data_IF_659409909377
#
_entry.id   IF_659409909377
#
_cell.length_a   1.000
_cell.length_b   1.000
_cell.length_c   1.000
_cell.angle_alpha   90.00
_cell.angle_beta   90.00
_cell.angle_gamma   90.00
#
_symmetry.space_group_name_H-M   'P 1'
#
loop_
_entity.id
_entity.type
_entity.pdbx_description
1 polymer ?
#
# COMPACT_ATOMS: atom_id res chain seq x y z
N UNK A 1 24.94 4.78 -7.26
CA UNK A 1 24.76 4.58 -5.99
C UNK A 1 24.79 3.27 -5.76
N UNK A 2 25.23 3.41 -4.55
CA UNK A 2 24.78 1.97 -3.62
C UNK A 2 23.66 2.48 -2.79
N UNK A 3 22.52 1.72 -2.75
CA UNK A 3 20.94 1.87 -2.20
C UNK A 3 21.07 0.80 -1.05
N UNK A 4 20.55 0.74 0.14
CA UNK A 4 19.95 -0.52 1.17
C UNK A 4 18.22 0.26 1.03
N UNK A 5 17.57 -0.68 0.67
CA UNK A 5 16.42 -0.78 1.51
C UNK A 5 15.90 -1.50 2.59
N UNK A 6 15.13 -0.76 3.73
CA UNK A 6 15.08 -1.50 4.49
C UNK A 6 13.84 -1.38 5.69
N UNK A 7 13.38 -2.06 6.71
CA UNK A 7 11.83 -1.49 7.17
C UNK A 7 11.04 -2.63 6.45
N UNK A 8 11.03 -3.05 5.85
CA UNK A 8 10.01 -4.30 5.53
C UNK A 8 10.07 -5.72 5.84
N UNK A 9 9.18 -6.50 5.01
CA UNK A 9 9.53 -7.72 5.00
C UNK A 9 10.70 -8.41 3.88
N UNK A 10 10.51 -7.69 2.98
CA UNK A 10 11.50 -7.79 1.67
C UNK A 10 10.82 -8.23 0.56
N UNK A 11 12.05 -8.81 -0.51
CA UNK A 11 11.39 -9.22 -1.94
C UNK A 11 11.08 -10.37 -2.44
N UNK A 12 10.65 -10.91 -2.87
CA UNK A 12 9.51 -10.66 -3.90
C UNK A 12 8.31 -10.21 -3.04
N UNK A 13 7.54 -9.53 -3.28
CA UNK A 13 6.27 -8.97 -2.85
C UNK A 13 5.23 -9.68 -2.33
N UNK A 14 5.16 -10.06 -1.44
CA UNK A 14 4.08 -11.26 -0.85
C UNK A 14 2.61 -10.63 0.11
N UNK A 15 2.54 -9.80 0.81
CA UNK A 15 2.17 -9.36 1.83
C UNK A 15 1.44 -7.79 1.89
N UNK A 16 1.82 -6.45 1.41
CA UNK A 16 1.56 -4.98 1.99
C UNK A 16 2.46 -4.43 0.62
N UNK A 17 1.80 -3.25 0.52
CA UNK A 17 1.63 -2.12 -0.54
C UNK A 17 3.03 -1.83 -0.26
N UNK A 18 4.13 -2.06 1.19
CA UNK A 18 5.66 -1.65 1.39
C UNK A 18 6.20 -2.47 0.52
N UNK A 19 6.22 -3.84 0.52
CA UNK A 19 6.87 -4.55 -0.43
C UNK A 19 6.76 -4.66 -1.99
N UNK A 20 5.51 -3.86 -2.47
CA UNK A 20 4.87 -3.56 -3.44
C UNK A 20 5.87 -2.24 -3.72
N UNK A 21 5.98 -1.58 -3.19
CA UNK A 21 6.74 -0.13 -3.28
C UNK A 21 8.36 -0.34 -3.33
N UNK A 22 9.09 -1.15 -2.34
CA UNK A 22 10.33 -1.67 -2.45
C UNK A 22 10.55 -2.65 -3.85
N UNK A 23 9.82 -3.11 -4.19
CA UNK A 23 9.87 -3.99 -5.59
C UNK A 23 10.08 -3.25 -6.77
N UNK A 24 9.13 -2.29 -6.98
CA UNK A 24 8.85 -1.21 -8.06
C UNK A 24 10.03 -0.44 -7.97
N UNK A 25 10.08 0.19 -7.44
CA UNK A 25 11.04 1.30 -6.92
C UNK A 25 12.48 1.24 -7.21
N UNK A 26 12.84 -0.48 -6.16
CA UNK A 26 14.33 -0.98 -6.42
C UNK A 26 14.42 -1.03 -7.96
N UNK A 27 13.47 -1.86 -8.21
CA UNK A 27 13.79 -2.32 -9.64
C UNK A 27 14.20 -1.47 -10.79
N UNK A 28 13.37 -0.22 -10.35
CA UNK A 28 13.76 0.70 -11.34
C UNK A 28 15.08 1.68 -10.93
N UNK A 29 15.47 2.08 -10.11
CA UNK A 29 16.98 2.38 -9.39
C UNK A 29 17.86 1.15 -9.82
N UNK A 30 17.87 0.05 -10.06
CA UNK A 30 18.74 -0.48 -10.52
C UNK A 30 18.60 -0.40 -12.19
N UNK A 31 17.99 -0.63 -13.15
CA UNK A 31 17.49 0.17 -14.39
C UNK A 31 18.18 1.27 -14.81
N UNK A 32 18.02 2.20 -13.44
CA UNK A 32 19.16 3.64 -13.97
C UNK A 32 20.55 3.33 -13.24
N UNK A 33 21.32 2.52 -13.11
CA UNK A 33 22.38 2.07 -12.88
C UNK A 33 23.22 2.31 -11.99
N UNK A 34 21.93 2.43 -10.62
CA UNK A 34 22.34 2.13 -8.99
C UNK A 34 22.68 0.64 -8.52
N UNK A 35 22.95 0.27 -7.39
CA UNK A 35 22.86 -0.83 -7.15
C UNK A 35 22.07 -1.30 -5.69
N UNK A 36 21.56 -1.95 -5.62
CA UNK A 36 20.58 -1.85 -5.03
C UNK A 36 20.09 -2.63 -4.34
N UNK A 37 20.50 -2.96 -2.73
CA UNK A 37 20.27 -4.06 -1.78
C UNK A 37 19.17 -3.74 -0.87
N UNK A 38 18.47 -4.93 -0.91
CA UNK A 38 17.25 -5.16 -0.10
C UNK A 38 17.39 -5.88 1.02
N UNK A 39 17.15 -5.76 2.21
CA UNK A 39 17.71 -6.14 3.78
C UNK A 39 15.72 -6.83 3.68
N UNK A 40 15.64 -8.37 3.89
CA UNK A 40 14.84 -9.15 3.96
C UNK A 40 14.34 -10.10 4.92
N UNK A 41 13.43 -10.16 5.53
CA UNK A 41 13.12 -11.20 6.96
C UNK A 41 13.25 -12.49 6.50
N UNK A 42 14.21 -12.92 6.91
CA UNK A 42 14.26 -15.05 6.50
C UNK A 42 13.05 -15.80 6.11
N UNK A 43 12.40 -15.43 7.30
CA UNK A 43 10.89 -16.08 7.87
C UNK A 43 9.56 -15.93 7.09
N UNK A 44 9.66 -14.76 6.23
CA UNK A 44 8.63 -14.38 5.30
C UNK A 44 9.17 -14.58 4.21
N UNK A 45 10.48 -14.25 3.69
CA UNK A 45 11.21 -14.94 1.86
C UNK A 45 11.32 -16.53 2.08
N UNK A 46 10.44 -17.03 0.96
CA UNK A 46 10.68 -18.35 0.37
C UNK A 46 11.35 -18.40 -0.79
N UNK A 47 11.72 -17.11 -1.38
CA UNK A 47 12.74 -17.36 -3.14
C UNK A 47 14.17 -17.04 -2.15
N UNK A 48 14.73 -18.65 -2.75
CA UNK A 48 15.88 -18.84 -2.69
C UNK A 48 17.23 -17.79 -3.22
N UNK A 49 17.47 -17.13 -3.92
CA UNK A 49 18.05 -16.67 -4.78
C UNK A 49 18.55 -15.36 -4.19
N UNK A 50 19.80 -15.28 -4.15
CA UNK A 50 20.44 -14.02 -3.97
C UNK A 50 20.11 -12.33 -4.59
N UNK A 51 19.63 -13.08 -5.56
CA UNK A 51 19.34 -11.73 -6.49
C UNK A 51 18.06 -11.47 -7.10
N UNK A 52 17.09 -10.54 -6.87
CA UNK A 52 15.82 -10.64 -7.81
C UNK A 52 15.64 -9.28 -7.90
N UNK A 53 14.68 -9.61 -9.56
CA UNK A 53 14.85 -7.66 -10.45
C UNK A 53 16.25 -7.38 -10.49
N UNK A 54 17.66 -7.92 -10.23
CA UNK A 54 18.45 -6.96 -10.40
C UNK A 54 19.30 -6.64 -9.23
N UNK A 55 18.48 -6.86 -7.97
CA UNK A 55 18.32 -6.13 -6.46
C UNK A 55 19.15 -7.50 -5.89
N UNK A 56 19.85 -6.89 -5.14
CA UNK A 56 20.70 -8.22 -4.34
C UNK A 56 20.11 -8.01 -3.22
N UNK A 57 19.83 -9.37 -2.43
CA UNK A 57 18.98 -9.59 -1.44
C UNK A 57 19.69 -9.83 -0.12
N UNK A 58 19.70 -9.33 0.79
CA UNK A 58 20.46 -9.64 2.42
C UNK A 58 19.12 -10.22 3.14
N UNK A 59 18.98 -11.33 3.43
CA UNK A 59 18.38 -12.07 4.21
C UNK A 59 18.56 -12.47 5.70
N UNK A 60 18.60 -11.88 6.44
CA UNK A 60 18.55 -11.54 7.99
C UNK A 60 17.28 -12.38 9.18
N UNK A 61 17.82 -13.24 10.46
CA UNK A 61 16.89 -13.64 10.32
C UNK A 61 16.61 -12.69 11.71
N UNK A 62 15.41 -12.44 12.57
CA UNK A 62 14.19 -11.57 13.07
C UNK A 62 14.03 -12.76 13.99
N UNK A 63 13.57 -11.70 15.38
CA UNK A 63 12.45 -12.76 16.29
C UNK A 63 11.43 -12.85 15.86
N UNK A 64 10.76 -13.90 15.83
CA UNK A 64 9.20 -14.01 15.35
C UNK A 64 8.00 -13.90 15.93
N UNK A 65 8.10 -12.34 16.18
CA UNK A 65 7.13 -11.60 17.46
C UNK A 65 6.22 -10.59 16.90
N UNK A 66 4.93 -10.93 16.57
CA UNK A 66 4.43 -9.84 16.32
C UNK A 66 4.48 -8.61 16.36
N UNK A 67 5.21 -7.92 17.45
CA UNK A 67 5.41 -6.35 17.35
C UNK A 67 7.18 -6.20 17.41
N UNK A 68 7.96 -7.07 17.74
CA UNK A 68 9.32 -6.88 17.94
C UNK A 68 9.60 -7.20 16.46
N UNK A 69 9.19 -8.32 15.28
CA UNK A 69 9.71 -8.71 14.30
C UNK A 69 10.74 -7.20 13.48
N UNK A 70 9.43 -5.98 13.15
CA UNK A 70 9.79 -5.21 12.55
C UNK A 70 11.62 -4.32 12.81
N UNK A 71 11.04 -3.82 14.25
CA UNK A 71 12.33 -3.52 15.03
C UNK A 71 13.62 -3.91 15.17
N UNK A 72 13.20 -4.95 15.89
CA UNK A 72 14.47 -5.81 15.72
C UNK A 72 15.21 -6.29 14.40
N UNK A 73 14.68 -6.70 13.46
CA UNK A 73 15.34 -6.61 12.20
C UNK A 73 16.09 -5.82 11.59
N UNK A 74 14.99 -4.59 11.94
CA UNK A 74 15.30 -2.80 11.11
C UNK A 74 16.87 -2.82 11.93
N UNK A 75 16.68 -2.86 13.26
CA UNK A 75 17.94 -2.88 14.03
C UNK A 75 19.14 -4.08 13.64
N UNK A 76 18.94 -4.97 13.55
CA UNK A 76 20.53 -5.87 13.18
C UNK A 76 20.39 -5.71 11.88
N UNK A 77 19.59 -5.30 10.44
CA UNK A 77 19.64 -5.14 9.02
C UNK A 77 20.59 -3.16 9.57
N UNK A 78 20.44 -2.25 9.94
CA UNK A 78 20.90 -1.02 10.23
C UNK A 78 22.58 -1.10 10.94
N UNK A 79 22.98 -2.28 11.74
CA UNK A 79 24.61 -3.07 11.95
C UNK A 79 24.99 -3.70 11.09
N UNK A 80 24.36 -4.48 9.99
CA UNK A 80 25.25 -4.71 8.78
C UNK A 80 25.24 -4.00 8.08
N UNK A 81 24.21 -2.52 7.66
CA UNK A 81 24.84 -1.39 6.87
C UNK A 81 26.17 -0.68 6.96
N UNK A 82 26.60 -0.99 8.43
CA UNK A 82 28.09 0.17 8.86
C UNK A 82 28.99 -0.38 7.99
N UNK A 83 29.16 -2.03 7.92
CA UNK A 83 30.87 -2.25 7.36
C UNK A 83 30.31 -2.03 5.02
N UNK A 84 29.52 -1.95 5.05
CA UNK A 84 29.20 -2.12 3.61
C UNK A 84 29.10 -0.91 2.95
N UNK A 85 29.35 0.37 3.55
CA UNK A 85 29.40 1.83 3.26
C UNK A 85 28.13 2.17 2.05
N UNK A 86 27.44 2.16 2.55
CA UNK A 86 26.08 2.74 1.39
C UNK A 86 26.23 4.18 0.85
N UNK A 87 25.54 4.73 0.03
CA UNK A 87 25.34 6.16 -0.23
C UNK A 87 24.09 6.61 0.58
N UNK A 88 23.13 5.84 0.31
CA UNK A 88 21.64 5.96 0.84
C UNK A 88 21.47 4.69 1.64
N UNK A 89 20.30 4.85 2.79
CA UNK A 89 19.68 3.61 3.44
C UNK A 89 18.50 4.34 3.81
N UNK A 90 17.72 3.85 2.78
CA UNK A 90 15.82 3.94 2.94
C UNK A 90 15.10 3.33 3.62
N UNK A 91 14.53 3.49 4.32
CA UNK A 91 14.08 2.70 5.61
C UNK A 91 12.26 3.02 5.40
N UNK A 92 11.44 2.14 5.85
CA UNK A 92 10.18 2.55 5.68
C UNK A 92 9.70 2.13 7.03
N UNK A 93 8.63 2.92 7.36
CA UNK A 93 7.40 2.73 8.47
C UNK A 93 8.04 3.48 9.52
N UNK A 94 7.61 4.47 9.97
CA UNK A 94 7.52 5.41 11.26
C UNK A 94 8.21 4.29 12.25
N UNK A 95 7.56 3.61 12.72
CA UNK A 95 8.29 2.31 13.75
C UNK A 95 9.78 2.34 13.63
N UNK A 96 10.18 2.47 12.63
CA UNK A 96 11.81 1.95 12.15
C UNK A 96 12.46 3.71 12.51
N UNK A 97 12.02 4.47 12.82
CA UNK A 97 12.92 5.88 13.02
C UNK A 97 13.88 5.67 14.01
N UNK A 98 13.71 5.10 15.08
CA UNK A 98 14.69 4.96 16.47
C UNK A 98 16.04 4.20 15.81
N UNK A 99 16.33 3.47 14.74
CA UNK A 99 17.46 2.73 14.50
C UNK A 99 18.01 3.30 12.74
N UNK A 100 17.23 4.92 12.56
CA UNK A 100 17.74 5.49 11.02
C UNK A 100 18.98 6.21 11.39
N UNK A 101 19.79 6.47 12.48
CA UNK A 101 20.35 7.27 12.69
C UNK A 101 21.94 6.30 12.78
N UNK A 102 21.84 4.97 12.82
CA UNK A 102 22.76 4.06 12.67
C UNK A 102 23.90 4.02 11.53
N UNK A 103 23.16 4.62 10.39
CA UNK A 103 23.73 4.29 8.75
C UNK A 103 24.57 5.65 9.23
N UNK A 104 24.18 6.45 9.96
CA UNK A 104 25.12 7.73 9.50
C UNK A 104 26.41 7.81 10.39
N UNK A 105 26.59 7.00 11.38
CA UNK A 105 27.69 6.60 12.05
C UNK A 105 29.17 6.79 10.95
N UNK A 106 28.65 5.87 9.60
CA UNK A 106 29.52 5.68 8.63
C UNK A 106 29.47 6.71 7.57
N UNK A 107 28.71 7.82 7.73
CA UNK A 107 28.46 8.85 6.92
C UNK A 107 27.70 8.62 5.57
N UNK A 108 26.90 7.22 5.38
CA UNK A 108 25.65 6.66 5.04
C UNK A 108 24.26 7.79 5.31
N UNK A 109 23.43 7.94 4.49
CA UNK A 109 22.75 9.27 4.60
C UNK A 109 21.18 8.07 4.51
N UNK A 110 20.56 8.35 5.61
CA UNK A 110 19.37 7.67 6.16
C UNK A 110 18.36 8.32 5.67
N UNK A 111 17.48 7.83 4.92
CA UNK A 111 16.10 8.45 4.63
C UNK A 111 14.79 7.56 5.78
N UNK A 112 13.57 7.82 5.87
CA UNK A 112 12.62 7.48 6.82
C UNK A 112 11.13 8.06 5.71
N UNK A 113 10.66 6.74 4.97
CA UNK A 113 9.17 7.15 4.22
C UNK A 113 8.61 6.40 6.03
N UNK A 114 7.97 7.66 6.32
CA UNK A 114 6.73 7.87 7.47
C UNK A 114 5.37 6.68 7.55
N UNK A 115 4.74 6.81 5.64
CA UNK A 115 3.85 6.28 5.62
C UNK A 115 2.67 6.72 6.58
N UNK A 116 1.51 6.37 6.53
CA UNK A 116 0.24 6.42 7.09
C UNK A 116 0.51 6.53 8.20
N UNK A 117 -0.63 6.82 9.90
CA UNK A 117 -0.49 7.23 10.93
C UNK A 117 -1.21 5.67 11.41
N UNK A 118 0.09 4.60 11.59
CA UNK A 118 -0.66 3.55 11.91
C UNK A 118 -1.01 3.37 13.74
N UNK A 119 -0.39 4.32 14.17
CA UNK A 119 -1.26 4.41 15.31
C UNK A 119 -2.46 4.39 15.93
N UNK A 120 -3.16 4.88 14.56
CA UNK A 120 -4.75 4.92 14.49
C UNK A 120 -5.22 3.62 14.51
N UNK A 121 -4.55 2.19 13.90
CA UNK A 121 -4.60 0.87 13.90
C UNK A 121 -5.44 0.60 15.06
N UNK A 122 -6.39 -0.18 15.00
CA UNK A 122 -6.80 -1.16 16.24
C UNK A 122 -6.03 -1.83 16.63
N UNK A 123 -5.72 -3.00 15.89
CA UNK A 123 -4.72 -3.95 16.40
C UNK A 123 -3.67 -3.68 16.99
N UNK A 124 -3.05 -2.25 17.09
CA UNK A 124 -2.00 -1.87 18.16
C UNK A 124 -2.70 -1.48 20.01
N UNK A 125 -2.20 -2.14 20.88
CA UNK A 125 -2.54 -2.01 21.90
C UNK A 125 -1.86 -0.76 22.63
N UNK A 126 -2.18 0.17 23.58
CA UNK A 126 -2.18 1.40 23.86
C UNK A 126 -0.39 1.24 24.03
N UNK A 127 0.12 0.78 24.85
CA UNK A 127 1.49 0.48 24.89
C UNK A 127 2.42 1.15 23.46
N UNK A 128 1.85 0.29 22.28
CA UNK A 128 2.14 0.18 21.08
C UNK A 128 1.67 1.56 20.07
N UNK A 129 1.06 1.99 20.56
CA UNK A 129 0.07 3.18 20.05
C UNK A 129 1.21 4.36 20.88
N UNK A 130 1.53 4.35 22.04
CA UNK A 130 2.64 5.16 22.21
C UNK A 130 3.80 5.00 21.81
N UNK A 131 4.68 3.76 21.65
CA UNK A 131 5.32 4.02 21.12
C UNK A 131 5.77 4.54 19.49
N UNK A 132 4.65 4.18 18.36
CA UNK A 132 4.56 4.38 17.24
C UNK A 132 4.55 6.22 17.63
N UNK A 133 3.53 6.96 18.37
CA UNK A 133 3.64 8.26 18.28
C UNK A 133 5.22 8.59 18.56
N UNK A 134 5.91 7.92 19.73
CA UNK A 134 7.02 8.34 20.20
C UNK A 134 8.36 8.06 18.88
N UNK A 135 7.63 7.12 17.92
CA UNK A 135 8.87 6.85 16.61
C UNK A 135 8.94 7.83 16.13
N UNK A 136 7.56 8.53 15.63
CA UNK A 136 6.87 9.53 15.00
C UNK A 136 7.52 11.01 15.29
N UNK A 137 7.97 11.23 16.39
CA UNK A 137 8.56 12.23 16.56
C UNK A 137 10.30 12.26 16.86
N UNK A 138 10.56 11.04 16.65
CA UNK A 138 11.89 10.49 16.38
C UNK A 138 12.05 10.60 15.28
N UNK A 139 11.23 10.21 14.23
CA UNK A 139 11.55 10.68 12.54
C UNK A 139 11.47 11.84 11.92
N UNK A 140 11.03 12.84 13.10
CA UNK A 140 11.53 14.33 12.51
C UNK A 140 13.12 14.79 12.31
N UNK A 141 13.84 14.13 13.34
CA UNK A 141 15.45 14.46 13.72
C UNK A 141 16.03 13.29 13.28
N UNK A 142 15.95 11.89 13.54
CA UNK A 142 16.95 10.96 13.76
C UNK A 142 17.47 10.88 12.20
N UNK A 143 16.55 10.83 11.41
CA UNK A 143 17.16 10.37 10.09
C UNK A 143 17.95 11.56 8.92
N UNK A 144 18.59 11.21 7.90
CA UNK A 144 19.00 12.51 7.65
C UNK A 144 17.57 13.62 6.77
N UNK A 145 16.57 12.97 6.29
CA UNK A 145 15.74 13.35 5.93
C UNK A 145 14.53 12.26 6.05
N UNK A 146 13.28 13.18 6.32
CA UNK A 146 12.16 11.98 6.87
C UNK A 146 10.74 12.44 5.27
N UNK A 147 9.91 11.55 4.94
CA UNK A 147 9.51 11.65 3.83
C UNK A 147 7.68 11.02 4.00
N UNK A 148 6.19 11.79 3.43
CA UNK A 148 5.23 10.68 3.43
C UNK A 148 4.74 10.84 2.38
N UNK A 149 4.29 10.23 2.06
CA UNK A 149 3.44 9.37 1.20
C UNK A 149 2.20 10.27 0.73
N UNK A 150 1.37 10.84 1.60
CA UNK A 150 -0.10 11.96 1.38
C UNK A 150 0.18 13.14 1.92
N UNK A 151 -0.68 14.17 1.29
CA UNK A 151 -0.55 14.97 1.89
C UNK A 151 -0.96 15.75 3.41
N UNK A 152 -2.27 14.56 3.40
CA UNK A 152 -3.13 14.65 5.03
C UNK A 152 -1.90 14.21 5.86
N UNK A 153 -0.91 13.10 5.57
CA UNK A 153 0.63 12.72 6.53
C UNK A 153 1.17 14.13 6.45
N UNK A 154 1.14 14.69 5.72
CA UNK A 154 1.99 15.86 5.25
C UNK A 154 1.87 16.78 6.76
N UNK A 155 0.64 17.19 6.16
CA UNK A 155 -0.29 18.52 7.59
C UNK A 155 -0.27 17.74 8.69
N UNK A 156 -0.07 16.64 9.00
CA UNK A 156 -0.42 15.92 10.35
C UNK A 156 1.15 16.06 10.97
N UNK A 157 2.22 16.16 10.17
CA UNK A 157 3.70 16.16 11.02
C UNK A 157 3.91 17.86 10.97
N UNK A 158 3.28 18.13 9.68
CA UNK A 158 3.60 19.99 9.76
C UNK A 158 2.95 20.53 11.32
N UNK A 159 1.92 20.15 11.15
CA UNK A 159 0.50 20.94 12.68
C UNK A 159 1.58 20.13 13.79
N UNK A 160 2.01 19.16 14.04
CA UNK A 160 2.26 18.96 15.11
C UNK A 160 3.39 18.46 15.56
N UNK A 161 4.88 18.69 14.65
CA UNK A 161 5.72 18.40 15.06
C UNK A 161 6.38 19.66 14.32
N UNK A 162 5.70 21.01 13.80
CA UNK A 162 6.16 22.06 13.30
C UNK A 162 7.26 21.86 12.28
N UNK A 163 7.11 20.59 11.44
CA UNK A 163 8.11 20.09 10.31
C UNK A 163 7.57 19.71 9.17
N UNK A 164 7.41 20.52 7.87
CA UNK A 164 7.23 19.98 6.86
C UNK A 164 8.22 18.79 6.14
N UNK A 165 7.75 17.31 5.91
CA UNK A 165 8.30 16.49 5.14
C UNK A 165 8.26 16.69 3.81
N UNK A 166 9.43 16.71 2.38
CA UNK A 166 8.83 16.29 1.18
C UNK A 166 7.95 15.05 1.17
N UNK A 167 6.67 15.49 0.22
CA UNK A 167 5.96 14.44 -0.39
C UNK A 167 6.20 13.88 -1.67
N UNK A 168 6.18 12.39 -1.35
CA UNK A 168 6.82 11.35 -2.70
C UNK A 168 5.54 10.54 -2.48
N UNK A 169 3.91 10.39 -3.42
CA UNK A 169 2.97 9.06 -2.98
C UNK A 169 3.96 7.96 -3.73
N UNK A 170 2.98 6.42 -3.39
CA UNK A 170 3.02 5.21 -4.20
C UNK A 170 3.04 5.84 -5.76
N UNK A 171 3.56 4.64 -5.92
CA UNK A 171 3.22 4.39 -8.07
C UNK A 171 2.23 3.29 -8.21
N UNK A 172 1.72 3.87 -9.49
CA UNK A 172 0.87 2.51 -10.08
C UNK A 172 1.55 2.03 -11.41
N UNK A 173 1.90 1.42 -11.82
CA UNK A 173 1.90 1.12 -13.27
C UNK A 173 1.67 -0.45 -13.48
N UNK A 174 0.10 -0.30 -14.15
CA UNK A 174 -0.68 -1.91 -14.43
C UNK A 174 -0.33 -2.50 -15.52
N UNK A 175 -0.26 -4.06 -15.56
CA UNK A 175 -0.58 -4.39 -17.09
C UNK A 175 -2.30 -4.46 -17.39
N UNK A 176 -2.83 -4.27 -18.06
CA UNK A 176 -4.17 -4.24 -18.78
C UNK A 176 -4.26 -5.89 -19.31
N UNK A 177 -4.63 -6.71 -18.27
CA UNK A 177 -4.87 -8.20 -18.74
C UNK A 177 -6.45 -8.27 -19.57
N UNK A 178 -6.66 -8.95 -20.50
CA UNK A 178 -7.77 -9.30 -20.90
C UNK A 178 -8.32 -10.79 -20.55
N UNK A 179 -10.00 -10.86 -19.90
CA UNK A 179 -10.46 -11.78 -19.43
C UNK A 179 -9.70 -13.07 -20.10
N UNK A 180 -9.28 -13.94 -18.98
CA UNK A 180 -8.82 -15.74 -18.87
C UNK A 180 -9.10 -16.08 -17.88
N UNK A 181 -8.06 -17.38 -17.61
CA UNK A 181 -8.34 -18.26 -16.39
C UNK A 181 -8.87 -17.78 -15.24
N UNK A 182 -8.49 -16.66 -14.83
CA UNK A 182 -8.64 -15.90 -13.44
C UNK A 182 -10.16 -15.78 -13.43
N UNK A 183 -11.32 -15.06 -14.22
CA UNK A 183 -12.04 -14.76 -14.27
C UNK A 183 -13.23 -16.17 -14.49
N UNK A 184 -12.52 -16.98 -15.67
CA UNK A 184 -13.54 -18.48 -15.35
C UNK A 184 -13.26 -19.16 -14.43
N UNK A 185 -12.55 -19.52 -13.70
CA UNK A 185 -12.32 -20.09 -12.31
C UNK A 185 -13.37 -19.54 -11.16
N UNK A 186 -13.19 -18.30 -11.60
CA UNK A 186 -14.21 -17.30 -10.61
C UNK A 186 -15.79 -17.54 -11.07
N UNK A 187 -15.91 -17.87 -12.42
CA UNK A 187 -17.27 -17.68 -13.22
C UNK A 187 -17.75 -16.33 -13.37
N UNK A 188 -16.72 -15.48 -13.49
CA UNK A 188 -16.64 -13.64 -13.63
C UNK A 188 -17.11 -13.28 -15.39
N UNK A 189 -18.08 -12.39 -15.15
CA UNK A 189 -17.65 -11.66 -17.18
C UNK A 189 -16.97 -10.16 -16.64
N UNK A 190 -16.23 -10.25 -17.49
CA UNK A 190 -15.88 -8.99 -17.72
C UNK A 190 -16.76 -7.42 -17.56
N UNK A 191 -16.64 -6.35 -16.70
CA UNK A 191 -17.83 -5.51 -16.50
C UNK A 191 -18.68 -5.78 -16.00
N UNK A 192 -18.75 -6.93 -14.99
CA UNK A 192 -20.01 -7.64 -14.52
C UNK A 192 -19.84 -7.48 -12.96
N UNK A 193 -18.74 -7.47 -12.68
CA UNK A 193 -18.89 -7.11 -10.47
C UNK A 193 -18.22 -6.13 -10.37
N UNK A 194 -18.34 -6.12 -9.24
CA UNK A 194 -17.56 -4.93 -8.11
C UNK A 194 -16.29 -5.51 -7.07
N UNK A 195 -15.24 -5.00 -7.69
CA UNK A 195 -13.90 -5.53 -6.67
C UNK A 195 -13.51 -5.07 -5.83
N UNK A 196 -13.44 -5.56 -4.68
CA UNK A 196 -12.57 -5.24 -3.52
C UNK A 196 -10.95 -5.97 -3.27
N UNK A 197 -9.93 -5.29 -2.93
CA UNK A 197 -8.37 -5.82 -2.70
C UNK A 197 -8.12 -4.99 -1.93
N UNK A 198 -8.14 -6.00 -0.54
CA UNK A 198 -7.50 -5.67 0.69
C UNK A 198 -7.09 -6.73 1.79
N UNK A 199 -6.43 -6.86 3.15
CA UNK A 199 -6.94 -7.22 4.30
C UNK A 199 -7.79 -7.29 4.65
N UNK A 200 -8.41 -8.98 4.70
CA UNK A 200 -10.17 -8.67 5.44
C UNK A 200 -9.77 -8.78 7.51
N UNK A 201 -9.61 -7.32 7.94
CA UNK A 201 -9.20 -7.19 8.78
C UNK A 201 -10.74 -5.62 9.13
N UNK A 202 -10.83 -5.73 10.34
CA UNK A 202 -12.08 -4.32 10.80
C UNK A 202 -11.95 -3.40 10.37
N UNK A 203 -10.85 -3.01 10.38
CA UNK A 203 -10.13 -1.49 9.88
C UNK A 203 -10.43 -1.15 8.17
N UNK A 204 -10.40 -2.56 7.51
CA UNK A 204 -10.28 -2.38 6.14
C UNK A 204 -12.07 -2.05 5.59
N UNK A 205 -12.86 -2.38 6.97
CA UNK A 205 -14.51 -1.98 6.77
C UNK A 205 -15.30 -2.82 4.95
N UNK A 206 -14.55 -4.19 4.91
CA UNK A 206 -15.15 -4.96 4.00
C UNK A 206 -16.76 -5.47 3.85
N UNK A 207 -16.74 -5.24 5.35
CA UNK A 207 -18.07 -5.80 5.51
C UNK A 207 -19.62 -4.80 5.28
N UNK A 208 -18.75 -3.44 5.01
CA UNK A 208 -19.55 -1.99 4.12
C UNK A 208 -20.09 -2.49 2.58
N UNK A 209 -18.75 -3.70 2.41
CA UNK A 209 -19.15 -3.61 0.80
C UNK A 209 -20.25 -4.83 0.83
N UNK A 210 -19.59 -6.10 1.43
CA UNK A 210 -20.80 -7.27 1.80
C UNK A 210 -22.23 -7.05 2.21
N UNK A 211 -22.32 -6.14 2.89
CA UNK A 211 -23.69 -5.83 3.27
C UNK A 211 -24.49 -4.65 2.41
N UNK A 212 -23.83 -3.70 1.49
CA UNK A 212 -24.12 -2.75 0.48
C UNK A 212 -24.72 -3.83 -0.14
N UNK A 213 -23.88 -4.62 -0.86
CA UNK A 213 -24.51 -5.63 -2.19
C UNK A 213 -25.19 -6.30 -2.29
N UNK A 214 -25.05 -7.68 -0.99
CA UNK A 214 -25.72 -8.23 -0.71
C UNK A 214 -27.55 -7.60 -0.32
N UNK A 215 -27.64 -6.18 -0.58
CA UNK A 215 -29.14 -5.71 -0.40
C UNK A 215 -29.25 -5.15 -1.96
N UNK A 216 -28.27 -5.29 -2.62
CA UNK A 216 -28.57 -4.67 -4.28
C UNK A 216 -29.17 -5.60 -5.34
N UNK A 217 -30.37 -5.11 -5.84
CA UNK A 217 -31.21 -5.92 -6.97
C UNK A 217 -30.28 -5.46 -8.32
N UNK A 218 -29.19 -6.45 -8.40
CA UNK A 218 -28.44 -6.41 -9.77
C UNK A 218 -27.66 -7.93 -9.89
N UNK A 219 -27.72 -8.16 -11.53
CA UNK A 219 -26.60 -9.51 -12.00
C UNK A 219 -25.41 -9.30 -11.64
N UNK A 220 -24.96 -7.96 -11.05
CA UNK A 220 -23.53 -7.99 -11.07
C UNK A 220 -23.16 -9.36 -10.21
N UNK A 221 -21.69 -9.68 -10.37
CA UNK A 221 -20.83 -10.03 -8.89
C UNK A 221 -20.25 -9.26 -7.85
N UNK A 222 -19.95 -9.44 -6.59
CA UNK A 222 -19.20 -9.10 -5.54
C UNK A 222 -18.12 -9.64 -5.34
N UNK A 223 -16.30 -9.29 -5.72
CA UNK A 223 -15.95 -10.04 -5.74
C UNK A 223 -14.41 -9.23 -4.58
N UNK A 224 -14.57 -10.30 -3.27
CA UNK A 224 -13.48 -10.05 -2.45
C UNK A 224 -12.38 -10.35 -2.15
N UNK A 225 -10.64 -9.98 -2.62
CA UNK A 225 -9.96 -10.51 -2.86
C UNK A 225 -9.19 -10.06 -1.57
N UNK A 226 -8.16 -11.03 -1.01
CA UNK A 226 -7.44 -10.93 0.23
C UNK A 226 -8.10 -11.84 1.26
N UNK A 227 -7.20 -11.88 2.09
CA UNK A 227 -7.57 -12.37 3.72
C UNK A 227 -6.78 -11.86 4.75
N UNK A 228 -6.45 -12.30 5.75
CA UNK A 228 -5.81 -11.60 7.17
C UNK A 228 -4.67 -12.75 7.88
N UNK A 229 -4.55 -13.40 7.90
CA UNK A 229 -3.92 -13.92 9.18
C UNK A 229 -4.13 -13.53 10.51
N UNK A 230 -4.45 -14.23 11.17
CA UNK A 230 -5.18 -14.13 12.45
C UNK A 230 -6.35 -12.89 12.44
N UNK A 231 -7.04 -12.75 11.48
CA UNK A 231 -8.00 -12.37 11.66
C UNK A 231 -9.75 -13.37 11.38
N UNK A 232 -9.42 -14.22 11.78
CA UNK A 232 -10.30 -15.83 11.46
C UNK A 232 -11.55 -15.30 12.14
N UNK A 233 -12.12 -14.58 13.38
CA UNK A 233 -13.35 -14.24 13.64
C UNK A 233 -13.78 -12.97 12.52
N UNK A 234 -13.39 -12.12 11.79
CA UNK A 234 -13.69 -10.99 11.17
C UNK A 234 -14.12 -11.73 10.14
N UNK A 235 -13.05 -12.37 9.32
CA UNK A 235 -13.50 -13.51 7.85
C UNK A 235 -14.73 -14.21 8.39
N UNK A 236 -14.99 -15.06 9.57
CA UNK A 236 -16.30 -15.37 9.55
C UNK A 236 -17.53 -14.95 9.76
N UNK A 237 -17.61 -13.39 10.22
CA UNK A 237 -18.09 -12.39 10.24
C UNK A 237 -18.57 -12.01 8.64
N UNK A 238 -17.52 -11.74 8.16
CA UNK A 238 -17.85 -11.27 6.24
C UNK A 238 -18.87 -12.42 5.65
N UNK A 239 -18.26 -14.46 6.01
CA UNK A 239 -19.34 -14.95 5.62
C UNK A 239 -20.91 -14.83 6.13
N UNK A 240 -20.53 -14.31 7.21
CA UNK A 240 -22.44 -14.79 7.55
C UNK A 240 -22.74 -13.41 7.34
N UNK A 241 -22.54 -12.74 6.83
CA UNK A 241 -23.09 -11.41 6.21
C UNK A 241 -23.53 -11.63 4.78
N UNK A 242 -22.68 -12.48 4.01
CA UNK A 242 -22.62 -12.63 2.86
C UNK A 242 -24.08 -13.71 2.43
N UNK A 243 -24.92 -14.28 3.93
CA UNK A 243 -25.53 -15.46 4.33
C UNK A 243 -26.11 -16.03 2.81
N UNK A 244 -24.75 -17.08 2.50
CA UNK A 244 -24.65 -17.54 1.22
C UNK A 244 -25.48 -16.92 -0.21
N UNK A 245 -25.03 -15.76 -0.68
CA UNK A 245 -25.44 -15.10 -1.46
C UNK A 245 -24.31 -15.58 -2.59
N UNK A 246 -24.96 -16.25 -4.11
CA UNK A 246 -24.11 -16.93 -4.45
C UNK A 246 -23.29 -15.66 -5.05
N UNK A 247 -23.87 -14.58 -5.22
CA UNK A 247 -22.96 -13.09 -6.13
C UNK A 247 -22.05 -12.66 -5.33
N UNK A 248 -21.60 -13.46 -4.29
CA UNK A 248 -20.76 -12.76 -3.12
C UNK A 248 -19.03 -13.67 -3.28
N UNK A 249 -18.29 -13.70 -3.68
CA UNK A 249 -17.28 -14.17 -3.84
C UNK A 249 -15.95 -14.11 -3.01
N UNK A 250 -15.48 -14.77 -2.11
CA UNK A 250 -14.56 -14.89 -1.50
C UNK A 250 -12.78 -15.81 -2.34
N UNK A 251 -12.43 -14.63 -2.70
CA UNK A 251 -11.01 -15.51 -3.39
C UNK A 251 -9.91 -16.12 -2.55
N UNK A 252 -9.78 -15.60 -1.40
CA UNK A 252 -8.67 -15.20 -0.84
C UNK A 252 -7.64 -14.55 -1.68
N UNK A 253 -6.43 -14.49 -1.29
CA UNK A 253 -4.89 -13.91 -1.95
C UNK A 253 -5.11 -14.34 -3.37
N UNK A 254 -4.54 -13.57 -4.28
CA UNK A 254 -4.06 -13.07 -5.74
C UNK A 254 -3.97 -12.51 -6.13
N UNK A 255 -2.36 -12.66 -6.86
CA UNK A 255 -1.25 -12.17 -6.95
C UNK A 255 -0.71 -12.26 -8.44
N UNK A 256 -0.06 -11.05 -8.93
CA UNK A 256 0.26 -11.44 -10.26
C UNK A 256 -0.07 -10.83 -11.75
N UNK A 257 -0.53 -12.16 -12.53
CA UNK A 257 -1.34 -12.19 -13.43
C UNK A 257 -2.84 -11.73 -13.20
N UNK A 258 -3.21 -12.90 -12.27
CA UNK A 258 -4.04 -13.30 -11.96
C UNK A 258 -5.38 -11.85 -11.19
N UNK A 259 -4.13 -11.29 -10.18
CA UNK A 259 -4.74 -10.05 -9.64
C UNK A 259 -4.74 -8.77 -10.90
N UNK A 260 -3.89 -8.88 -11.96
CA UNK A 260 -4.54 -8.15 -12.99
C UNK A 260 -5.26 -8.17 -14.05
N UNK A 261 -5.26 -9.32 -14.24
CA UNK A 261 -6.63 -9.74 -14.67
C UNK A 261 -8.29 -9.20 -13.76
N UNK A 262 -8.06 -9.56 -13.09
CA UNK A 262 -9.56 -9.01 -12.20
C UNK A 262 -9.42 -7.60 -11.82
N UNK A 263 -8.28 -6.87 -11.72
CA UNK A 263 -8.40 -5.66 -11.87
C UNK A 263 -8.48 -4.57 -13.02
N UNK A 264 -8.43 -5.62 -13.80
CA UNK A 264 -8.63 -4.37 -15.35
C UNK A 264 -9.87 -4.61 -16.07
N UNK A 265 -10.58 -5.64 -15.14
CA UNK A 265 -11.73 -6.23 -15.78
C UNK A 265 -13.13 -5.68 -15.50
N UNK A 266 -12.92 -5.08 -13.79
CA UNK A 266 -13.89 -5.03 -12.76
C UNK A 266 -14.77 -3.61 -13.48
N UNK A 267 -16.22 -3.95 -13.43
CA UNK A 267 -16.77 -2.74 -13.27
C UNK A 267 -16.70 -1.50 -12.11
N UNK A 268 -16.92 -1.66 -11.23
CA UNK A 268 -16.46 -0.93 -9.90
C UNK A 268 -15.16 -1.57 -9.31
N UNK A 269 -14.79 -0.63 -8.48
CA UNK A 269 -13.37 -0.63 -7.73
C UNK A 269 -14.11 -0.13 -6.28
N UNK A 270 -14.23 -0.45 -4.87
CA UNK A 270 -14.71 -0.52 -3.93
C UNK A 270 -13.62 -0.17 -2.69
N UNK A 271 -13.04 0.46 -2.53
CA UNK A 271 -12.04 1.24 -1.36
C UNK A 271 -12.42 1.49 -0.20
N UNK A 272 -12.64 0.32 1.11
CA UNK A 272 -13.62 0.47 1.89
C UNK A 272 -12.72 1.18 3.05
N UNK A 273 -11.37 0.51 3.48
CA UNK A 273 -10.32 1.23 4.50
C UNK A 273 -10.62 2.68 4.80
N UNK A 274 -11.32 2.35 5.92
CA UNK A 274 -11.21 3.63 7.25
C UNK A 274 -10.05 4.07 7.88
N UNK A 275 -8.68 3.32 7.77
CA UNK A 275 -7.22 3.91 8.64
C UNK A 275 -6.32 3.51 7.45
N UNK A 276 -5.01 4.42 6.98
CA UNK A 276 -3.69 4.53 6.02
C UNK A 276 -3.39 5.08 5.73
N UNK A 277 -2.34 5.70 4.97
CA UNK A 277 -2.01 6.48 4.43
C UNK A 277 -2.44 6.31 2.61
N UNK A 278 -1.96 6.81 1.56
CA UNK A 278 -1.96 6.12 0.38
C UNK A 278 -2.75 4.52 0.52
N UNK A 279 -3.48 4.54 -0.47
CA UNK A 279 -4.05 3.02 -0.32
C UNK A 279 -3.59 2.15 -2.01
N UNK A 280 -2.48 1.64 -1.86
CA UNK A 280 -1.43 1.20 -3.57
C UNK A 280 -2.71 0.45 -4.19
N UNK A 281 -4.01 -0.34 -3.67
CA UNK A 281 -4.65 -1.12 -4.22
C UNK A 281 -5.60 -0.21 -4.51
N UNK A 282 -5.74 1.37 -4.19
CA UNK A 282 -6.94 2.05 -5.02
C UNK A 282 -6.27 2.66 -6.03
N UNK A 283 -4.48 3.29 -5.78
CA UNK A 283 -3.95 4.06 -7.13
C UNK A 283 -3.51 2.73 -8.24
N UNK A 284 -3.67 1.48 -8.09
CA UNK A 284 -3.78 0.30 -8.86
C UNK A 284 -5.32 0.16 -9.58
N UNK A 285 -6.19 0.49 -9.05
CA UNK A 285 -7.87 0.37 -9.14
C UNK A 285 -7.87 1.83 -10.14
N UNK A 286 -7.57 2.84 -10.22
CA UNK A 286 -7.22 3.87 -10.96
C UNK A 286 -6.50 3.75 -11.98
N UNK A 287 -5.62 3.02 -12.21
CA UNK A 287 -4.45 3.00 -13.49
C UNK A 287 -5.19 1.61 -14.28
N UNK A 288 -5.52 0.97 -13.38
CA UNK A 288 -6.81 0.45 -14.41
C UNK A 288 -7.88 0.71 -15.29
N UNK A 289 -7.75 1.80 -14.55
CA UNK A 289 -9.19 2.40 -14.99
C UNK A 289 -10.78 1.88 -14.48
N UNK A 290 -10.78 1.52 -13.50
CA UNK A 290 -11.79 1.62 -12.44
C UNK A 290 -12.71 2.87 -12.28
N UNK A 291 -13.98 2.71 -12.18
CA UNK A 291 -14.54 3.38 -11.84
C UNK A 291 -14.42 3.20 -10.09
N UNK A 292 -13.80 4.19 -9.25
CA UNK A 292 -13.37 4.16 -8.08
C UNK A 292 -14.43 4.21 -6.91
N UNK A 293 -14.99 3.89 -5.84
CA UNK A 293 -15.47 4.30 -4.82
C UNK A 293 -14.59 4.42 -3.66
N UNK A 294 -14.91 5.21 -2.94
CA UNK A 294 -13.85 5.06 -1.67
C UNK A 294 -14.93 5.88 -0.19
N UNK A 295 -14.09 4.98 0.90
CA UNK A 295 -14.34 5.51 2.17
C UNK A 295 -14.33 6.95 2.25
N UNK A 296 -15.04 7.63 3.01
CA UNK A 296 -14.45 9.28 2.97
C UNK A 296 -13.03 9.85 3.98
N UNK A 297 -12.56 9.16 4.38
CA UNK A 297 -11.21 9.28 5.10
C UNK A 297 -10.25 10.74 4.14
N UNK A 298 -9.89 11.44 4.77
CA UNK A 298 -9.15 12.59 4.17
C UNK A 298 -8.00 11.87 3.37
N UNK A 299 -7.20 10.57 3.29
CA UNK A 299 -6.80 10.19 2.74
C UNK A 299 -6.92 9.69 1.37
N UNK A 300 -8.27 9.13 1.56
CA UNK A 300 -8.48 8.44 0.08
C UNK A 300 -9.18 9.80 -0.59
N UNK A 301 -9.62 10.21 -0.28
CA UNK A 301 -9.93 12.02 -0.85
C UNK A 301 -9.58 12.14 -1.44
N UNK A 302 -8.15 12.57 -1.05
CA UNK A 302 -6.93 12.95 -1.75
C UNK A 302 -6.42 12.33 -2.81
N UNK A 303 -6.76 10.86 -2.62
CA UNK A 303 -6.13 10.12 -3.56
C UNK A 303 -6.77 10.26 -5.09
N UNK A 304 -8.26 10.19 -4.84
CA UNK A 304 -9.25 9.59 -5.52
C UNK A 304 -9.38 11.63 -6.39
N UNK A 305 -8.85 12.68 -5.78
CA UNK A 305 -9.41 13.95 -6.15
C UNK A 305 -10.89 13.77 -6.52
N UNK A 306 -11.32 14.29 -7.49
CA UNK A 306 -12.67 14.63 -8.70
C UNK A 306 -12.62 13.47 -9.07
N UNK A 307 -11.62 12.30 -9.50
CA UNK A 307 -11.98 10.98 -10.42
C UNK A 307 -12.53 10.30 -9.78
N UNK A 308 -13.35 10.40 -8.55
CA UNK A 308 -14.01 8.69 -8.16
C UNK A 308 -14.94 9.68 -7.07
N UNK A 309 -16.11 8.55 -6.42
CA UNK A 309 -16.85 9.07 -5.69
C UNK A 309 -16.36 8.10 -3.94
N UNK A 310 -16.49 9.29 -2.69
CA UNK A 310 -16.65 8.83 -1.88
C UNK A 310 -18.05 9.14 -1.25
N UNK A 311 -18.28 7.67 -0.26
CA UNK A 311 -19.23 7.37 0.81
C UNK A 311 -18.90 7.63 2.15
N UNK A 312 -20.50 8.16 3.16
CA UNK A 312 -19.91 8.60 4.33
C UNK A 312 -19.29 7.12 5.13
N UNK A 313 -18.41 7.18 5.59
CA UNK A 313 -17.89 5.56 6.38
C UNK A 313 -18.84 5.40 7.82
N UNK A 314 -19.13 6.32 7.79
CA UNK A 314 -19.87 6.55 9.41
C UNK A 314 -21.41 5.70 9.22
N UNK A 315 -21.92 6.30 7.92
CA UNK A 315 -23.17 5.68 7.35
C UNK A 315 -22.90 4.15 7.32
N UNK A 316 -21.88 4.19 6.48
CA UNK A 316 -21.39 2.34 6.03
C UNK A 316 -21.87 1.78 5.23
N UNK A 317 -22.84 0.93 4.93
CA UNK A 317 -22.83 0.17 4.36
C UNK A 317 -24.46 0.69 3.75
N UNK A 318 -25.25 1.14 4.23
CA UNK A 318 -26.44 2.33 3.70
C UNK A 318 -25.77 3.34 2.52
N UNK A 319 -24.50 4.10 2.91
CA UNK A 319 -23.84 5.29 2.08
C UNK A 319 -23.33 4.66 1.45
N UNK A 320 -22.77 3.49 1.29
CA UNK A 320 -22.17 3.06 0.18
C UNK A 320 -23.39 2.55 -1.02
N UNK A 321 -24.27 1.51 -0.37
CA UNK A 321 -25.31 1.05 -1.38
C UNK A 321 -25.96 2.23 -2.19
N UNK A 322 -26.69 3.65 -1.62
CA UNK A 322 -26.61 4.70 -2.39
C UNK A 322 -25.98 5.27 -3.71
N UNK A 323 -24.30 5.27 -3.22
CA UNK A 323 -23.20 5.30 -4.11
C UNK A 323 -23.56 4.31 -5.53
N UNK A 324 -23.31 3.41 -5.15
CA UNK A 324 -23.40 1.80 -5.94
C UNK A 324 -24.78 1.70 -6.97
N UNK A 325 -26.09 1.94 -6.32
CA UNK A 325 -27.10 2.35 -6.74
C UNK A 325 -27.44 3.10 -7.94
N UNK A 326 -26.79 4.65 -7.40
CA UNK A 326 -26.34 5.87 -8.62
C UNK A 326 -25.47 5.06 -9.77
N UNK A 327 -24.17 4.75 -9.63
CA UNK A 327 -23.63 3.75 -10.85
C UNK A 327 -24.32 3.03 -11.59
N UNK A 328 -24.98 2.19 -11.29
CA UNK A 328 -25.78 1.14 -11.51
C UNK A 328 -26.83 1.52 -12.64
N UNK A 329 -27.31 2.74 -12.22
CA UNK A 329 -28.36 3.08 -12.58
C UNK A 329 -28.10 4.08 -13.78
N UNK A 330 -26.70 4.26 -13.64
CA UNK A 330 -25.66 5.39 -14.86
C UNK A 330 -24.43 4.79 -15.19
N UNK A 331 -24.25 3.76 -16.39
CA UNK A 331 -23.19 2.96 -17.08
C UNK A 331 -22.58 4.20 -18.06
N UNK A 332 -23.03 5.32 -18.07
CA UNK A 332 -22.30 6.79 -19.07
C UNK A 332 -21.35 7.33 -17.61
N UNK A 333 -22.23 7.34 -16.78
CA UNK A 333 -20.94 7.68 -15.24
C UNK A 333 -20.55 7.30 -15.35
N UNK A 334 -20.14 5.32 -15.31
CA UNK A 334 -19.03 5.05 -14.63
C UNK A 334 -18.02 5.06 -15.74
N UNK A 335 -18.50 4.96 -17.03
CA UNK A 335 -17.47 5.09 -18.04
C UNK A 335 -16.76 6.71 -18.45
N UNK A 336 -17.11 7.69 -17.91
CA UNK A 336 -16.66 9.00 -17.71
C UNK A 336 -15.87 8.66 -16.09
N UNK A 337 -16.17 8.32 -15.11
CA UNK A 337 -15.25 8.27 -14.23
C UNK A 337 -14.10 6.74 -14.02
N UNK A 338 -14.25 6.62 -14.86
CA UNK A 338 -13.53 5.16 -15.51
C UNK A 338 -11.74 5.89 -15.98
N UNK A 339 -12.40 6.90 -16.69
CA UNK A 339 -11.34 7.78 -17.88
C UNK A 339 -10.70 8.61 -16.80
N UNK A 340 -11.40 9.35 -16.07
CA UNK A 340 -10.76 10.07 -14.92
C UNK A 340 -9.79 9.83 -14.21
N UNK A 341 -10.32 8.72 -13.26
CA UNK A 341 -9.25 7.74 -12.71
C UNK A 341 -8.11 7.07 -13.43
N UNK A 342 -7.94 6.72 -14.86
CA UNK A 342 -6.57 6.29 -15.37
C UNK A 342 -5.96 7.78 -15.34
N UNK A 343 -6.78 8.51 -16.09
CA UNK A 343 -5.66 10.07 -16.05
C UNK A 343 -5.32 10.64 -15.14
N UNK A 344 -5.54 10.41 -13.85
CA UNK A 344 -5.38 10.66 -12.67
C UNK A 344 -4.21 9.93 -12.37
N UNK A 345 -4.52 8.62 -12.50
CA UNK A 345 -3.03 7.72 -11.86
C UNK A 345 -1.91 7.93 -12.42
N UNK A 346 -2.17 8.50 -14.08
CA UNK A 346 -1.05 8.20 -15.09
C UNK A 346 -0.12 9.69 -14.44
N UNK A 347 -0.75 10.78 -14.32
CA UNK A 347 -0.41 12.18 -13.53
C UNK A 347 -0.21 12.42 -12.72
N UNK A 348 -0.40 11.54 -11.58
CA UNK A 348 0.13 11.67 -10.22
C UNK A 348 0.87 10.43 -9.24
N UNK A 349 0.43 9.48 -9.83
CA UNK A 349 0.87 8.01 -9.17
C UNK A 349 1.77 7.06 -10.57
N UNK A 350 2.37 8.21 -11.32
CA UNK A 350 3.56 6.79 -12.27
C UNK A 350 4.52 6.56 -11.39
N UNK A 351 5.19 5.73 -11.10
CA UNK A 351 6.30 4.69 -10.90
C UNK A 351 8.02 5.45 -11.27
N UNK A 352 7.41 6.13 -12.47
CA UNK A 352 8.52 6.96 -12.96
C UNK A 352 8.70 8.28 -12.35
N UNK A 353 7.35 9.07 -12.49
CA UNK A 353 7.86 10.12 -11.23
C UNK A 353 8.46 10.39 -10.17
N UNK A 354 7.37 8.96 -9.54
CA UNK A 354 8.35 8.54 -7.93
C UNK A 354 9.58 8.61 -7.95
N UNK A 355 10.06 7.56 -9.02
CA UNK A 355 11.37 7.21 -9.49
C UNK A 355 12.37 8.47 -9.00
N UNK A 356 11.82 9.04 -10.57
CA UNK A 356 12.85 10.24 -10.49
C UNK A 356 12.85 11.63 -9.04
N UNK A 357 11.55 11.41 -8.05
CA UNK A 357 11.43 12.73 -7.04
C UNK A 357 12.53 11.30 -5.78
N UNK A 358 12.66 10.65 -5.73
CA UNK A 358 13.36 9.06 -5.17
C UNK A 358 15.29 9.57 -5.65
N UNK A 359 15.20 9.43 -6.82
CA UNK A 359 16.83 9.82 -7.04
C UNK A 359 17.27 11.18 -7.29
N UNK A 360 16.19 12.20 -7.40
CA UNK A 360 16.50 13.77 -6.79
C UNK A 360 16.84 14.05 -5.52
N UNK A 361 15.96 13.53 -4.56
CA UNK A 361 16.56 13.49 -3.46
C UNK A 361 17.72 12.90 -2.81
N UNK A 362 18.18 11.56 -3.43
CA UNK A 362 19.17 11.08 -3.40
C UNK A 362 20.41 11.28 -3.70
N UNK A 363 20.45 12.36 -4.93
CA UNK A 363 21.35 13.19 -5.55
C UNK A 363 21.28 14.21 -4.64
N UNK A 364 20.67 15.16 -4.30
CA UNK A 364 20.63 16.23 -3.03
C UNK A 364 20.96 16.37 -2.00
N UNK A 365 21.01 14.96 -1.32
CA UNK A 365 22.02 14.28 -0.10
C UNK A 365 23.04 13.86 -0.48
N UNK A 366 23.34 13.67 -0.91
CA UNK A 366 24.75 12.98 -1.38
C UNK A 366 25.72 14.20 -2.37
N UNK A 367 25.36 15.04 -3.16
CA UNK A 367 25.90 16.35 -3.60
C UNK A 367 26.21 17.18 -2.82
N UNK A 368 25.90 17.05 -1.73
CA UNK A 368 25.85 18.08 -0.23
C UNK A 368 27.49 18.06 0.48
N UNK A 369 28.04 16.63 0.27
CA UNK A 369 29.57 16.27 0.50
C UNK A 369 30.75 16.94 -0.31
N UNK A 370 30.13 17.90 -1.02
CA UNK A 370 31.32 18.39 -1.55
C UNK A 370 31.91 19.90 -1.18
#
# INVERSE_FOLDING_TARGET
>A
MKIALLGTRGVPASYSGFETCVEQLGQRLVQRGHQVTVYCRSHHIQYEGDTYKGMHLVKLNTITNKYLDTIVHSFISSLHVLPQRYDIALYFIAGNSPVTWIPRLVGTKSILNVDGLDWKREKWPTLAKKYIQFAEYLATFLPNVYLTDSHVVQDYYTDRFHSTPPYIPYGSDVEIVPPGETLAQYGLEAGKYILFVGRLVPENCAHHLVQAFHQLDTDLKCVIVGDAPYADAYQAELRALADGDPRIIFTGYVFGKGYHELGSNAYVFAETSGVGGTHPALVEAMAFGNCVVVHNTPENQETIGEAGFAYDGKAGAEALQAVLKRLLANPDLVAQYRQLARQRAQTEYSWEKVTDAYEQMFNQLCGERR
#
